data_IF_832821982821
#
_entry.id   IF_832821982821
#
_cell.length_a   1.000
_cell.length_b   1.000
_cell.length_c   1.000
_cell.angle_alpha   90.00
_cell.angle_beta   90.00
_cell.angle_gamma   90.00
#
_symmetry.space_group_name_H-M   'P 1'
#
loop_
_entity.id
_entity.type
_entity.pdbx_description
1 polymer ?
#
# COMPACT_ATOMS: atom_id res chain seq x y z
N UNK A 1 14.97 6.22 -34.19
CA UNK A 1 14.36 6.96 -32.64
C UNK A 1 14.92 5.89 -31.66
N UNK A 2 16.02 6.43 -30.98
CA UNK A 2 16.16 6.21 -29.67
C UNK A 2 15.30 5.53 -28.97
N UNK A 3 15.36 4.77 -28.61
CA UNK A 3 14.34 4.10 -27.14
C UNK A 3 15.66 4.70 -25.64
N UNK A 4 15.41 5.82 -25.53
CA UNK A 4 15.41 5.86 -23.89
C UNK A 4 15.65 5.03 -23.19
N UNK A 5 17.04 4.86 -22.50
CA UNK A 5 16.70 3.58 -21.66
C UNK A 5 15.94 3.20 -20.57
N UNK A 6 15.37 1.98 -20.84
CA UNK A 6 14.42 2.12 -19.83
C UNK A 6 15.14 1.95 -18.09
N UNK A 7 14.95 2.64 -17.62
CA UNK A 7 15.76 3.16 -16.28
C UNK A 7 14.97 2.32 -15.01
N UNK A 8 14.42 1.55 -14.99
CA UNK A 8 14.02 1.15 -13.81
C UNK A 8 14.79 0.24 -13.39
N UNK A 9 14.38 0.22 -11.32
CA UNK A 9 15.24 -0.24 -10.42
C UNK A 9 15.57 -1.64 -10.68
N UNK A 10 16.54 -1.96 -10.88
CA UNK A 10 17.41 -2.91 -10.83
C UNK A 10 17.14 -4.00 -9.25
N UNK A 11 17.22 -5.40 -8.84
CA UNK A 11 17.75 -5.68 -7.63
C UNK A 11 18.71 -5.58 -7.03
N UNK A 12 19.73 -4.45 -7.49
CA UNK A 12 20.87 -4.10 -7.18
C UNK A 12 20.94 -2.54 -6.48
N UNK A 13 19.57 -1.73 -7.53
CA UNK A 13 19.36 -0.48 -6.83
C UNK A 13 18.74 -0.88 -5.53
N UNK A 14 17.71 -1.87 -5.32
CA UNK A 14 17.00 -1.84 -4.39
C UNK A 14 17.83 -2.65 -3.21
N UNK A 15 18.75 -3.25 -3.80
CA UNK A 15 19.87 -4.25 -2.68
C UNK A 15 20.38 -2.80 -2.09
N UNK A 16 20.76 -2.02 -2.80
CA UNK A 16 21.91 -0.75 -2.42
C UNK A 16 20.76 0.40 -1.56
N UNK A 17 19.83 0.23 -1.64
CA UNK A 17 18.81 1.11 -0.83
C UNK A 17 18.71 0.47 0.56
N UNK A 18 18.63 -0.63 0.71
CA UNK A 18 17.83 -1.47 1.49
C UNK A 18 19.39 -1.56 2.22
N UNK A 19 20.62 -1.82 2.13
CA UNK A 19 21.82 -1.86 2.51
C UNK A 19 21.81 -0.31 3.17
N UNK A 20 22.05 0.56 2.68
CA UNK A 20 22.42 2.14 2.95
C UNK A 20 20.97 1.69 4.35
N UNK A 21 19.82 1.32 4.35
CA UNK A 21 19.08 2.17 5.40
C UNK A 21 19.66 0.68 6.69
N UNK A 22 20.23 -0.82 5.86
CA UNK A 22 20.25 -1.79 7.71
C UNK A 22 21.49 -0.88 8.03
N UNK A 23 22.67 -0.16 7.74
CA UNK A 23 23.54 0.62 8.07
C UNK A 23 23.56 1.69 9.06
N UNK A 24 22.49 2.33 8.79
CA UNK A 24 22.35 3.38 9.73
C UNK A 24 20.68 3.20 10.59
N UNK A 25 20.47 2.08 10.60
CA UNK A 25 19.70 1.95 11.70
C UNK A 25 20.03 0.39 12.16
N UNK A 26 20.07 0.30 13.74
CA UNK A 26 19.96 -1.35 14.12
C UNK A 26 18.56 -2.08 14.32
N UNK A 27 17.37 -1.06 13.58
CA UNK A 27 16.32 -2.15 13.86
C UNK A 27 15.89 -2.69 12.97
N UNK A 28 15.27 -4.07 12.92
CA UNK A 28 14.97 -5.10 11.59
C UNK A 28 13.54 -5.64 12.07
N UNK A 29 12.85 -4.35 11.03
CA UNK A 29 11.70 -4.49 10.99
C UNK A 29 10.76 -5.91 10.86
N UNK A 30 9.94 -6.39 11.19
CA UNK A 30 8.72 -7.31 10.39
C UNK A 30 7.58 -7.14 10.40
N UNK A 31 7.37 -5.89 10.05
CA UNK A 31 5.89 -5.24 10.25
C UNK A 31 6.44 -3.85 9.05
N UNK A 32 5.81 -3.97 7.94
CA UNK A 32 5.82 -2.68 7.16
C UNK A 32 4.28 -1.58 7.45
N UNK A 33 4.30 -1.03 7.41
CA UNK A 33 3.10 -0.03 7.46
C UNK A 33 3.01 1.30 6.27
N UNK A 34 1.97 1.37 5.42
CA UNK A 34 2.11 2.61 4.40
C UNK A 34 1.14 3.08 4.95
N UNK A 35 1.07 4.27 5.27
CA UNK A 35 0.02 4.98 5.69
C UNK A 35 -0.23 6.04 4.50
N UNK A 36 -1.48 5.95 4.47
CA UNK A 36 -2.52 6.89 3.53
C UNK A 36 -2.59 8.07 4.44
N UNK A 37 -3.20 8.95 3.26
CA UNK A 37 -3.99 10.61 3.73
C UNK A 37 -4.57 10.60 5.39
N UNK A 38 -4.10 11.12 5.82
CA UNK A 38 -4.77 11.24 7.64
C UNK A 38 -4.29 10.16 8.36
N UNK A 39 -3.38 9.41 7.86
CA UNK A 39 -3.23 8.39 8.94
C UNK A 39 -1.54 7.99 9.01
N UNK A 40 -0.60 9.94 8.69
CA UNK A 40 0.27 9.80 9.03
C UNK A 40 0.87 9.57 10.46
N UNK A 41 -0.01 9.95 11.60
CA UNK A 41 0.13 9.91 12.72
C UNK A 41 0.06 8.54 13.56
N UNK A 42 0.36 7.43 12.83
CA UNK A 42 0.50 6.14 12.91
C UNK A 42 2.10 6.09 13.48
N UNK A 43 2.59 6.66 12.59
CA UNK A 43 4.11 7.25 13.16
C UNK A 43 4.97 7.55 14.30
N UNK A 44 3.90 8.45 14.78
CA UNK A 44 4.09 8.98 16.10
C UNK A 44 3.93 7.97 17.83
N UNK A 45 3.04 6.87 17.22
CA UNK A 45 2.75 5.95 18.09
C UNK A 45 4.36 5.11 18.30
N UNK A 46 5.50 4.96 17.22
CA UNK A 46 6.77 4.17 17.87
C UNK A 46 7.02 4.60 18.70
N UNK A 47 7.79 3.68 19.30
CA UNK A 47 8.85 3.86 20.21
C UNK A 47 9.99 3.64 19.81
N UNK A 48 11.43 4.60 20.30
CA UNK A 48 12.74 3.99 19.83
C UNK A 48 12.85 4.58 18.33
N UNK A 49 12.11 5.96 17.77
CA UNK A 49 12.30 6.17 16.15
C UNK A 49 13.42 6.86 15.73
N UNK A 50 13.54 5.94 14.30
CA UNK A 50 15.02 6.48 13.57
C UNK A 50 14.23 6.73 12.24
N UNK A 51 13.82 7.83 11.84
CA UNK A 51 13.42 8.93 10.92
C UNK A 51 14.36 9.06 9.37
N UNK A 52 13.95 8.59 8.68
CA UNK A 52 14.96 9.35 7.42
C UNK A 52 13.95 9.60 6.43
N UNK A 53 14.11 10.76 5.81
CA UNK A 53 13.57 11.68 4.68
C UNK A 53 14.05 11.04 3.69
N UNK A 54 12.37 10.71 2.52
CA UNK A 54 12.84 9.83 1.06
C UNK A 54 14.00 10.46 0.85
N UNK A 55 14.33 12.10 0.60
CA UNK A 55 15.08 12.61 -0.61
C UNK A 55 16.48 12.25 -0.07
N UNK A 56 16.94 11.42 1.11
CA UNK A 56 18.16 11.25 1.63
C UNK A 56 18.45 9.61 2.03
N UNK A 57 17.48 8.56 1.04
CA UNK A 57 17.41 7.48 0.82
C UNK A 57 17.59 7.53 -0.47
N UNK A 58 19.02 6.48 -0.77
CA UNK A 58 19.14 6.39 -2.10
C UNK A 58 18.05 5.75 -2.78
N UNK A 59 17.90 6.21 -4.04
CA UNK A 59 16.93 5.61 -5.00
C UNK A 59 15.49 6.08 -4.52
N UNK A 60 15.21 6.31 -3.66
CA UNK A 60 14.04 6.70 -3.09
C UNK A 60 12.90 8.08 -4.24
N UNK A 61 11.68 7.34 -4.01
CA UNK A 61 10.91 8.84 -4.60
C UNK A 61 10.28 9.71 -3.67
N UNK A 62 10.60 10.64 -4.14
CA UNK A 62 10.35 12.21 -3.41
C UNK A 62 8.40 12.25 -3.46
N UNK A 63 7.86 12.67 -2.10
CA UNK A 63 6.71 12.72 -2.12
C UNK A 63 6.02 14.27 -2.76
N UNK A 64 5.13 14.46 -3.71
CA UNK A 64 4.73 15.68 -3.93
C UNK A 64 3.68 16.27 -3.19
N UNK A 65 2.75 15.07 -2.50
CA UNK A 65 1.53 15.23 -2.46
C UNK A 65 1.15 16.32 -0.86
N UNK A 66 0.43 17.23 -0.90
CA UNK A 66 0.30 17.87 0.62
C UNK A 66 -0.17 16.95 1.76
N UNK A 67 0.56 16.82 2.70
CA UNK A 67 0.02 16.09 4.27
C UNK A 67 1.09 15.06 4.13
N UNK A 68 1.61 14.82 3.09
CA UNK A 68 2.42 13.63 3.12
C UNK A 68 3.82 13.81 3.40
N UNK A 69 4.38 13.44 4.82
CA UNK A 69 5.48 14.26 5.78
C UNK A 69 7.00 13.57 4.69
N UNK A 70 7.16 12.34 4.14
CA UNK A 70 8.26 12.01 3.30
C UNK A 70 9.21 11.68 4.06
N UNK A 71 8.78 10.40 4.99
CA UNK A 71 9.34 10.22 6.34
C UNK A 71 9.16 8.58 6.25
N UNK A 72 10.24 7.60 6.18
CA UNK A 72 10.58 6.37 6.79
C UNK A 72 11.33 6.32 8.26
N UNK A 73 10.28 5.99 8.64
CA UNK A 73 10.27 5.62 10.15
C UNK A 73 10.29 4.15 10.68
N UNK A 74 11.32 4.15 10.95
CA UNK A 74 11.74 2.78 11.84
C UNK A 74 11.51 3.08 13.65
N UNK A 75 10.56 1.85 14.34
CA UNK A 75 10.79 1.65 15.73
C UNK A 75 10.02 0.84 16.22
N UNK A 76 9.44 0.61 17.17
CA UNK A 76 8.91 -0.62 18.05
C UNK A 76 7.37 0.04 17.82
N UNK A 77 6.60 -0.75 17.52
CA UNK A 77 4.78 -0.65 17.53
C UNK A 77 4.76 -1.61 18.83
N UNK A 78 4.37 -1.29 20.07
CA UNK A 78 4.02 -2.55 21.12
C UNK A 78 4.84 -4.17 20.88
N UNK A 79 6.04 -3.39 21.12
CA UNK A 79 7.41 -4.61 20.87
C UNK A 79 7.20 -4.76 19.79
N UNK A 80 6.50 -4.67 18.71
CA UNK A 80 6.96 -5.24 17.14
C UNK A 80 7.97 -4.28 16.59
N UNK A 81 8.99 -4.48 16.19
CA UNK A 81 10.16 -3.78 15.08
C UNK A 81 9.21 -3.50 13.90
N UNK A 82 8.80 -2.39 13.41
CA UNK A 82 8.45 -1.75 12.16
C UNK A 82 9.22 -0.62 11.39
N UNK A 83 8.64 -0.82 10.64
CA UNK A 83 8.92 0.60 9.49
C UNK A 83 7.42 1.32 8.77
N UNK A 84 7.27 2.38 8.95
CA UNK A 84 6.26 3.09 8.97
C UNK A 84 6.95 4.37 7.95
N UNK A 85 6.32 3.87 6.21
CA UNK A 85 5.91 4.92 5.56
C UNK A 85 5.28 6.44 5.60
N UNK A 86 5.83 7.46 6.25
CA UNK A 86 4.73 8.28 6.58
C UNK A 86 4.81 9.67 5.31
N UNK A 87 3.28 9.13 4.40
CA UNK A 87 3.26 9.40 3.22
C UNK A 87 3.73 8.27 2.01
N UNK A 88 3.53 8.16 0.95
CA UNK A 88 3.57 7.70 -0.08
C UNK A 88 3.38 7.81 -1.63
N UNK A 89 3.43 7.78 -2.45
CA UNK A 89 3.33 7.74 -4.10
C UNK A 89 2.60 7.07 -4.40
N UNK A 90 1.91 7.99 -6.13
CA UNK A 90 0.84 8.09 -6.47
C UNK A 90 1.18 7.99 -7.95
N UNK A 91 0.59 7.18 -8.65
CA UNK A 91 0.44 6.73 -10.09
C UNK A 91 0.18 8.30 -10.83
N UNK A 92 -0.87 9.16 -10.25
CA UNK A 92 -1.26 9.92 -10.69
C UNK A 92 -0.18 11.60 -10.34
N UNK A 93 0.85 11.13 -9.45
CA UNK A 93 1.61 12.01 -9.43
C UNK A 93 2.68 12.05 -10.68
N UNK A 94 2.35 11.15 -11.44
CA UNK A 94 3.05 11.16 -13.16
C UNK A 94 4.36 10.11 -12.65
N UNK A 95 4.55 9.32 -11.64
CA UNK A 95 5.20 7.97 -11.35
C UNK A 95 4.89 6.53 -11.72
N UNK A 96 5.99 5.96 -12.93
CA UNK A 96 5.44 5.01 -13.27
C UNK A 96 5.01 4.03 -12.10
N UNK A 97 4.50 3.03 -12.02
CA UNK A 97 4.05 1.69 -10.79
C UNK A 97 5.25 1.70 -10.48
N UNK A 98 6.15 1.11 -11.01
CA UNK A 98 7.77 0.31 -10.55
C UNK A 98 8.13 0.99 -9.20
N UNK A 99 8.14 2.90 -9.53
CA UNK A 99 8.62 3.37 -9.12
C UNK A 99 7.71 3.95 -7.91
N UNK A 100 6.34 4.49 -7.83
CA UNK A 100 5.28 4.42 -6.66
C UNK A 100 5.54 2.74 -5.85
N UNK A 101 6.01 1.77 -6.32
CA UNK A 101 5.53 0.26 -5.83
C UNK A 101 7.19 0.30 -5.10
N UNK A 102 8.53 0.87 -5.50
CA UNK A 102 10.30 0.80 -5.05
C UNK A 102 10.19 0.09 -3.36
N UNK A 103 9.87 1.02 -2.41
CA UNK A 103 9.41 0.95 -1.37
C UNK A 103 9.16 -0.60 -0.88
N UNK A 104 8.18 -1.60 -1.31
CA UNK A 104 7.88 -2.48 -0.90
C UNK A 104 8.79 -3.54 -1.37
N UNK A 105 9.82 -3.64 -2.35
CA UNK A 105 10.68 -4.28 -2.74
C UNK A 105 11.98 -3.91 -1.56
N UNK A 106 12.03 -2.85 -0.95
CA UNK A 106 12.91 -2.80 0.15
C UNK A 106 12.72 -3.39 1.00
N UNK A 107 11.23 -3.43 1.50
CA UNK A 107 10.59 -3.95 2.80
C UNK A 107 11.30 -5.21 2.62
N UNK A 108 10.78 -6.27 1.59
CA UNK A 108 11.06 -7.62 1.78
C UNK A 108 12.36 -7.94 2.09
N UNK A 109 13.49 -7.12 1.05
CA UNK A 109 15.15 -7.06 1.33
C UNK A 109 15.20 -6.60 2.61
N UNK A 110 14.78 -5.96 3.58
CA UNK A 110 14.45 -5.60 4.87
C UNK A 110 13.99 -6.96 6.14
N UNK A 111 13.86 -7.64 5.40
CA UNK A 111 13.16 -8.94 6.14
C UNK A 111 11.79 -8.69 6.77
N UNK A 112 11.00 -7.52 6.48
CA UNK A 112 10.18 -7.51 6.76
C UNK A 112 9.13 -8.84 6.22
N UNK A 113 8.03 -9.31 6.68
CA UNK A 113 7.13 -10.50 6.57
C UNK A 113 5.60 -10.03 6.80
N UNK A 114 5.13 -8.95 7.25
CA UNK A 114 3.93 -8.31 6.90
C UNK A 114 4.02 -6.95 6.43
N UNK A 115 3.19 -6.41 5.61
CA UNK A 115 2.79 -5.59 5.03
C UNK A 115 1.65 -4.95 5.41
N UNK A 116 1.14 -4.06 6.05
CA UNK A 116 -0.16 -3.17 5.99
C UNK A 116 -0.17 -1.71 5.15
N UNK A 117 -1.14 -1.86 4.36
CA UNK A 117 -1.35 -0.65 3.29
C UNK A 117 -2.80 -0.04 3.80
N UNK A 118 -2.76 1.48 4.78
CA UNK A 118 -3.71 2.16 4.72
C UNK A 118 -4.57 2.76 3.89
N UNK A 119 -5.16 3.51 3.43
CA UNK A 119 -5.91 4.69 2.48
C UNK A 119 -7.45 5.05 3.08
N UNK A 120 -7.31 6.46 2.33
CA UNK A 120 -8.94 6.98 2.36
C UNK A 120 -9.26 6.07 1.29
N UNK A 121 -10.81 5.93 1.20
CA UNK A 121 -11.47 5.75 -0.30
C UNK A 121 -13.17 6.15 -0.14
N UNK A 122 -13.72 6.55 -1.14
CA UNK A 122 -14.71 6.45 -1.42
C UNK A 122 -15.59 5.22 -1.13
N UNK A 123 -16.72 5.33 -0.51
CA UNK A 123 -17.76 4.36 0.50
C UNK A 123 -18.49 4.31 -1.55
N UNK A 124 -18.69 3.07 -2.06
CA UNK A 124 -19.85 2.33 -3.12
C UNK A 124 -20.38 1.88 -2.37
N UNK A 125 -19.94 0.78 -1.55
CA UNK A 125 -21.71 0.44 -0.87
C UNK A 125 -22.11 1.06 0.31
N UNK A 126 -23.41 1.49 -0.37
CA UNK A 126 -24.19 2.06 0.47
C UNK A 126 -24.75 2.31 1.93
N UNK A 127 -24.17 0.84 2.68
CA UNK A 127 -24.40 0.60 4.42
C UNK A 127 -23.47 1.00 4.64
N UNK A 128 -22.48 1.35 4.23
CA UNK A 128 -20.83 2.32 4.27
C UNK A 128 -21.36 3.60 5.04
N UNK A 129 -20.80 3.73 5.87
CA UNK A 129 -20.43 5.55 6.49
C UNK A 129 -19.22 5.95 6.54
N UNK A 130 -19.31 7.03 6.83
CA UNK A 130 -17.80 8.05 6.89
C UNK A 130 -17.33 7.64 7.94
N UNK A 131 -15.67 7.25 8.07
CA UNK A 131 -14.84 6.89 9.06
C UNK A 131 -15.20 5.49 9.17
N UNK A 132 -16.26 4.72 9.05
CA UNK A 132 -15.86 3.32 8.51
C UNK A 132 -14.24 3.01 8.28
N UNK A 133 -14.43 1.42 8.75
CA UNK A 133 -13.07 0.96 8.78
C UNK A 133 -13.68 -0.54 7.45
N UNK A 134 -12.73 -0.57 6.31
CA UNK A 134 -12.83 -1.77 5.72
C UNK A 134 -11.98 -2.24 5.30
N UNK A 135 -12.02 -4.04 5.74
CA UNK A 135 -10.68 -4.60 5.89
C UNK A 135 -11.04 -5.07 3.90
N UNK A 136 -10.12 -5.36 3.15
CA UNK A 136 -9.73 -4.97 2.57
C UNK A 136 -9.90 -6.81 1.99
N UNK A 137 -10.43 -7.84 1.73
CA UNK A 137 -10.78 -8.64 0.98
C UNK A 137 -10.30 -9.12 -0.11
N UNK A 138 -10.55 -8.27 -1.05
CA UNK A 138 -10.41 -8.65 -2.68
C UNK A 138 -10.05 -6.93 -3.43
N UNK A 139 -9.40 -6.63 -4.76
CA UNK A 139 -9.66 -5.98 -5.06
C UNK A 139 -9.81 -5.75 -6.74
N UNK A 140 -10.29 -4.67 -7.52
CA UNK A 140 -10.67 -4.68 -9.25
C UNK A 140 -8.95 -3.60 -9.33
N UNK A 141 -8.29 -4.32 -10.07
CA UNK A 141 -7.41 -3.73 -10.45
C UNK A 141 -7.52 -2.79 -11.89
N UNK A 142 -8.19 -1.61 -12.40
CA UNK A 142 -8.83 -1.35 -13.26
C UNK A 142 -7.44 -1.10 -14.55
N UNK A 143 -6.63 -0.14 -13.78
CA UNK A 143 -5.49 0.28 -14.58
C UNK A 143 -4.32 -0.91 -14.90
N UNK A 144 -4.70 -1.97 -13.84
CA UNK A 144 -3.56 -3.75 -14.34
C UNK A 144 -4.64 -4.24 -15.60
N UNK A 145 -5.63 -4.13 -15.88
CA UNK A 145 -6.37 -4.38 -17.08
C UNK A 145 -6.27 -3.71 -18.35
N UNK A 146 -6.09 -2.62 -18.28
CA UNK A 146 -4.70 -1.67 -19.24
C UNK A 146 -3.55 -1.94 -19.47
N UNK A 147 -2.59 -2.60 -18.71
CA UNK A 147 -1.83 -2.58 -19.02
C UNK A 147 -0.34 -1.83 -18.12
N UNK A 148 -1.38 -0.75 -17.05
CA UNK A 148 -0.37 -0.30 -16.30
C UNK A 148 -0.58 -1.37 -15.07
N UNK A 149 0.26 -2.19 -14.56
CA UNK A 149 0.84 -2.92 -13.42
C UNK A 149 2.27 -3.35 -13.37
N UNK A 150 2.68 -3.10 -12.10
CA UNK A 150 3.91 -3.13 -11.82
C UNK A 150 5.02 -3.80 -11.82
N UNK A 151 4.29 -4.93 -12.26
CA UNK A 151 4.98 -6.47 -13.13
C UNK A 151 5.31 -6.06 -14.41
N UNK A 152 4.78 -4.92 -15.40
CA UNK A 152 5.06 -5.28 -16.50
C UNK A 152 6.72 -5.19 -16.91
N UNK A 153 7.31 -5.79 -17.52
CA UNK A 153 8.66 -5.69 -17.99
C UNK A 153 9.49 -7.33 -17.54
N UNK A 154 10.45 -7.02 -17.17
CA UNK A 154 11.50 -8.14 -17.33
C UNK A 154 10.99 -8.78 -15.68
N UNK A 155 11.25 -10.07 -15.49
CA UNK A 155 10.92 -10.60 -14.25
C UNK A 155 12.27 -10.48 -13.39
N UNK A 156 12.55 -10.63 -11.89
CA UNK A 156 14.08 -10.80 -11.58
C UNK A 156 13.29 -12.11 -10.35
N UNK A 157 13.92 -12.93 -10.98
CA UNK A 157 13.11 -14.12 -10.26
C UNK A 157 13.54 -14.57 -8.46
N UNK A 158 14.42 -13.69 -8.43
CA UNK A 158 14.85 -12.82 -7.01
C UNK A 158 14.01 -12.38 -6.18
N UNK A 159 12.96 -11.94 -6.55
CA UNK A 159 12.08 -11.73 -6.20
C UNK A 159 10.66 -12.70 -6.19
N UNK A 160 10.63 -12.95 -7.29
CA UNK A 160 8.95 -13.68 -7.29
C UNK A 160 8.80 -14.41 -8.79
N UNK A 161 7.91 -15.01 -8.66
CA UNK A 161 7.81 -15.72 -10.10
C UNK A 161 7.10 -14.97 -11.14
N UNK A 162 7.30 -15.03 -12.04
CA UNK A 162 6.84 -14.85 -13.34
C UNK A 162 5.22 -14.31 -13.27
N UNK A 163 4.46 -14.98 -12.96
CA UNK A 163 3.34 -15.06 -13.07
C UNK A 163 2.76 -15.31 -11.67
N UNK A 164 2.33 -14.45 -10.82
CA UNK A 164 2.00 -14.62 -9.60
C UNK A 164 -0.17 -14.46 -9.42
N UNK A 165 -0.10 -15.54 -8.64
CA UNK A 165 -1.24 -16.09 -8.20
C UNK A 165 -2.09 -15.21 -6.78
N UNK A 166 -3.38 -14.01 -7.54
CA UNK A 166 -3.86 -13.38 -6.88
C UNK A 166 -5.07 -13.55 -5.93
N UNK A 167 -5.18 -14.83 -5.95
CA UNK A 167 -6.83 -15.25 -5.33
C UNK A 167 -6.31 -14.94 -3.66
N UNK A 168 -5.74 -15.21 -3.15
CA UNK A 168 -5.10 -15.06 -1.81
C UNK A 168 -4.31 -13.76 -1.15
N UNK A 169 -4.46 -12.83 -2.10
CA UNK A 169 -3.56 -11.60 -1.71
C UNK A 169 -3.59 -10.79 -0.47
N UNK A 170 -5.25 -11.25 0.59
CA UNK A 170 -4.93 -10.40 1.70
C UNK A 170 -5.45 -11.60 1.81
N UNK A 171 -4.37 -11.60 3.08
CA UNK A 171 -4.37 -12.68 4.01
C UNK A 171 -5.73 -13.15 5.16
N UNK A 172 -6.10 -14.55 4.56
CA UNK A 172 -7.39 -14.26 5.47
C UNK A 172 -7.34 -14.59 7.20
N UNK A 173 -6.42 -14.80 7.52
CA UNK A 173 -5.96 -14.93 8.76
C UNK A 173 -5.63 -13.41 9.60
N UNK A 174 -5.14 -12.74 9.11
CA UNK A 174 -5.12 -11.40 9.30
C UNK A 174 -6.05 -10.58 9.24
N UNK A 175 -7.14 -10.90 7.92
CA UNK A 175 -8.56 -10.38 7.91
C UNK A 175 -9.67 -10.46 9.44
N UNK A 176 -9.52 -12.35 9.79
CA UNK A 176 -10.30 -12.51 10.84
C UNK A 176 -9.23 -11.42 12.27
N UNK A 177 -8.54 -11.63 12.34
CA UNK A 177 -7.96 -10.54 13.38
C UNK A 177 -7.91 -9.46 13.75
N UNK A 178 -8.11 -8.67 12.65
CA UNK A 178 -8.51 -7.36 12.65
C UNK A 178 -10.45 -7.22 12.74
N UNK A 179 -11.13 -8.42 12.62
CA UNK A 179 -12.24 -8.08 13.19
C UNK A 179 -12.62 -8.70 14.58
N UNK A 180 -11.64 -9.73 15.24
CA UNK A 180 -11.72 -9.80 16.02
C UNK A 180 -10.81 -8.83 17.08
N UNK A 181 -10.26 -8.20 16.71
CA UNK A 181 -9.39 -6.71 17.57
C UNK A 181 -10.87 -6.28 17.16
N UNK A 182 -11.63 -5.94 16.27
CA UNK A 182 -12.55 -5.04 15.93
C UNK A 182 -13.79 -4.96 17.62
N UNK A 183 -13.84 -6.60 17.72
CA UNK A 183 -14.87 -6.81 18.36
C UNK A 183 -14.50 -6.40 19.95
N UNK A 184 -12.69 -6.59 20.10
CA UNK A 184 -12.41 -6.54 21.54
C UNK A 184 -12.24 -5.42 21.76
N UNK A 185 -12.29 -4.11 20.64
CA UNK A 185 -12.20 -2.61 21.02
C UNK A 185 -13.58 -2.06 21.15
N UNK A 186 -14.64 -3.11 20.62
CA UNK A 186 -15.97 -2.35 20.56
C UNK A 186 -16.06 -1.84 19.53
N UNK A 187 -15.62 -1.38 19.05
CA UNK A 187 -15.62 -1.34 17.29
C UNK A 187 -16.07 -1.94 16.11
N UNK A 188 -16.87 -2.94 16.14
CA UNK A 188 -17.20 -4.24 15.23
C UNK A 188 -18.38 -3.35 14.31
N UNK A 189 -19.16 -2.21 15.11
CA UNK A 189 -20.38 -1.90 14.37
C UNK A 189 -19.88 -0.94 13.44
N UNK A 190 -18.77 -0.25 12.98
CA UNK A 190 -17.89 0.58 12.22
C UNK A 190 -16.46 -0.11 11.02
N UNK A 191 -16.72 -1.67 11.73
CA UNK A 191 -15.46 -2.11 10.55
C UNK A 191 -16.58 -3.04 9.39
N UNK A 192 -15.82 -3.01 8.45
CA UNK A 192 -16.75 -3.36 7.54
C UNK A 192 -15.30 -4.62 6.44
N UNK A 193 -15.96 -5.39 5.25
CA UNK A 193 -15.29 -6.02 5.15
C UNK A 193 -15.34 -5.78 3.84
N UNK A 194 -14.78 -5.56 2.41
CA UNK A 194 -15.36 -5.65 1.37
C UNK A 194 -14.00 -5.57 0.17
N UNK A 195 -14.75 -5.17 -1.39
CA UNK A 195 -13.79 -5.20 -2.42
C UNK A 195 -13.28 -3.59 -2.75
N UNK A 196 -11.86 -3.79 -2.75
CA UNK A 196 -11.60 -2.33 -3.18
C UNK A 196 -11.11 -2.14 -5.20
N UNK A 197 -11.48 -1.16 -5.33
CA UNK A 197 -11.38 -0.62 -6.55
C UNK A 197 -10.14 0.42 -6.74
N UNK A 198 -8.82 -0.05 -7.44
CA UNK A 198 -8.16 0.46 -8.15
C UNK A 198 -8.10 1.63 -9.25
N UNK A 199 -8.26 2.81 -9.11
CA UNK A 199 -8.53 4.36 -10.29
C UNK A 199 -7.30 4.67 -10.74
N UNK A 200 -7.03 5.09 -12.25
CA UNK A 200 -5.81 6.02 -11.80
C UNK A 200 -5.65 7.37 -10.99
N UNK A 201 -7.15 7.97 -10.62
CA UNK A 201 -7.20 9.45 -10.99
C UNK A 201 -6.19 10.16 -11.93
N UNK A 202 -6.32 11.63 -11.08
CA UNK A 202 -6.58 12.54 -10.01
C UNK A 202 -8.06 12.67 -9.38
N UNK A 203 -8.87 12.96 -10.45
CA UNK A 203 -10.02 13.18 -10.61
C UNK A 203 -10.97 12.24 -9.84
N UNK A 204 -11.84 12.82 -9.25
CA UNK A 204 -12.87 12.05 -8.56
C UNK A 204 -13.93 11.01 -9.03
N UNK A 205 -14.63 9.98 -9.01
CA UNK A 205 -15.51 9.31 -9.89
C UNK A 205 -16.81 10.04 -10.37
N UNK A 206 -17.36 10.00 -11.27
CA UNK A 206 -18.61 10.71 -12.07
C UNK A 206 -19.91 9.49 -11.30
N UNK A 207 -20.76 10.27 -11.46
CA UNK A 207 -22.18 9.62 -10.93
C UNK A 207 -22.19 8.16 -11.52
N UNK A 208 -21.95 7.75 -13.15
CA UNK A 208 -21.89 6.96 -14.09
C UNK A 208 -20.55 5.89 -13.39
N UNK A 209 -19.61 5.87 -13.40
CA UNK A 209 -18.57 5.62 -13.07
C UNK A 209 -19.01 5.08 -11.92
N UNK A 210 -19.14 5.79 -10.84
CA UNK A 210 -19.73 5.08 -9.08
C UNK A 210 -20.48 4.05 -9.41
N UNK A 211 -21.67 3.75 -9.89
CA UNK A 211 -22.74 2.90 -10.39
C UNK A 211 -22.13 1.97 -10.92
N UNK A 212 -21.30 2.13 -12.44
CA UNK A 212 -20.34 1.07 -12.47
C UNK A 212 -20.01 0.32 -11.78
N UNK A 213 -19.15 0.72 -10.94
CA UNK A 213 -17.80 0.14 -10.39
C UNK A 213 -19.04 -0.50 -9.06
N UNK A 214 -20.08 -0.11 -8.80
CA UNK A 214 -20.87 -1.32 -7.49
C UNK A 214 -20.79 -2.27 -8.23
N UNK A 215 -21.90 -2.27 -9.96
CA UNK A 215 -22.26 -2.92 -10.51
C UNK A 215 -21.45 -3.89 -10.78
N UNK A 216 -19.83 -4.09 -10.81
CA UNK A 216 -19.09 -4.79 -10.52
C UNK A 216 -18.54 -5.71 -9.42
N UNK A 217 -19.24 -4.94 -8.40
CA UNK A 217 -19.01 -5.64 -7.18
C UNK A 217 -17.64 -5.04 -5.94
N UNK A 218 -17.68 -3.46 -6.47
CA UNK A 218 -16.54 -2.79 -5.53
C UNK A 218 -17.59 -1.92 -4.54
N UNK A 219 -16.81 -2.42 -3.24
CA UNK A 219 -17.78 -1.83 -1.90
C UNK A 219 -16.63 -0.31 -1.64
N UNK A 220 -15.44 -0.20 -1.84
CA UNK A 220 -14.91 1.10 -2.00
C UNK A 220 -14.21 1.30 -3.39
N UNK A 221 -13.81 2.57 -3.38
CA UNK A 221 -12.85 3.19 -4.44
C UNK A 221 -11.68 3.92 -3.96
N UNK A 222 -10.54 3.77 -4.77
CA UNK A 222 -9.86 4.97 -4.62
C UNK A 222 -8.82 4.76 -5.59
N UNK A 223 -7.59 5.75 -5.57
CA UNK A 223 -6.56 5.75 -6.56
C UNK A 223 -5.26 4.62 -6.50
N UNK A 224 -5.00 4.76 -7.59
CA UNK A 224 -3.47 3.39 -7.39
C UNK A 224 -2.36 4.44 -7.23
N UNK A 225 -1.50 3.96 -5.34
CA UNK A 225 -1.11 4.55 -4.53
C UNK A 225 -1.33 5.61 -3.52
N UNK A 226 -3.27 5.87 -3.61
CA UNK A 226 -4.27 6.11 -3.01
C UNK A 226 -4.14 7.66 -2.29
N UNK A 227 -5.28 7.97 -2.28
CA UNK A 227 -6.37 9.43 -1.80
C UNK A 227 -7.19 9.54 -2.29
N UNK A 228 -8.41 9.66 -1.48
CA UNK A 228 -9.51 10.85 -1.78
C UNK A 228 -10.14 11.78 -0.45
N UNK A 229 -9.69 13.12 -0.67
CA UNK A 229 -10.26 14.25 -0.36
C UNK A 229 -10.84 15.16 -1.15
N UNK A 230 -12.47 15.37 -1.29
CA UNK A 230 -13.35 16.57 -1.14
C UNK A 230 -14.07 16.40 -2.54
N UNK A 231 -15.38 16.37 -2.58
CA UNK A 231 -16.16 16.79 -3.40
C UNK A 231 -17.96 15.95 -2.38
N UNK A 232 -17.51 15.41 -1.76
CA UNK A 232 -18.96 14.69 -0.81
C UNK A 232 -18.46 14.04 0.15
N UNK A 233 -18.95 14.43 1.55
CA UNK A 233 -18.01 14.03 2.95
C UNK A 233 -18.70 12.21 2.76
N UNK A 234 -17.56 11.74 2.16
CA UNK A 234 -17.72 10.54 1.99
C UNK A 234 -16.76 9.21 2.16
N UNK A 235 -15.73 9.04 3.27
CA UNK A 235 -15.01 9.01 3.48
C UNK A 235 -14.31 7.34 4.23
N UNK A 236 -14.62 5.90 3.74
CA UNK A 236 -13.99 4.80 4.38
C UNK A 236 -12.34 4.76 4.55
N UNK A 237 -12.09 4.45 5.54
CA UNK A 237 -10.34 4.20 5.80
C UNK A 237 -10.23 2.45 5.76
N UNK A 238 -9.51 1.92 4.56
CA UNK A 238 -9.33 0.55 4.07
C UNK A 238 -8.10 -0.05 4.63
N UNK A 239 -7.97 -0.68 5.74
CA UNK A 239 -7.31 -1.30 5.87
C UNK A 239 -6.49 -2.65 4.92
N UNK A 240 -5.54 -3.06 4.05
CA UNK A 240 -4.62 -4.23 3.93
C UNK A 240 -3.80 -4.73 4.80
N UNK A 241 -3.94 -6.02 5.12
CA UNK A 241 -3.21 -7.17 5.96
C UNK A 241 -2.76 -7.70 4.89
N UNK A 242 -1.58 -8.10 4.33
CA UNK A 242 -0.95 -8.81 3.84
C UNK A 242 0.27 -9.63 4.82
N UNK A 243 0.12 -10.99 5.17
CA UNK A 243 0.97 -11.78 6.01
C UNK A 243 1.58 -12.61 4.90
N UNK A 244 2.71 -12.68 4.38
CA UNK A 244 3.71 -13.45 3.75
C UNK A 244 4.17 -13.14 2.10
N UNK A 245 5.31 -12.97 1.46
CA UNK A 245 6.20 -12.61 0.91
C UNK A 245 5.68 -11.24 0.02
N UNK A 246 7.00 -10.28 0.26
CA UNK A 246 6.45 -8.69 0.48
C UNK A 246 7.31 -8.41 -0.79
N UNK A 247 7.05 -9.11 -2.01
CA UNK A 247 7.41 -8.68 -3.52
C UNK A 247 6.37 -7.74 -4.35
N UNK A 248 5.41 -7.73 -3.37
CA UNK A 248 4.09 -7.50 -3.99
C UNK A 248 3.54 -5.89 -3.34
N UNK A 249 3.61 -4.83 -3.85
CA UNK A 249 2.69 -3.47 -3.94
C UNK A 249 1.92 -3.59 -4.83
N UNK A 250 0.78 -3.34 -4.00
CA UNK A 250 -0.68 -3.55 -4.91
C UNK A 250 -0.88 -4.20 -4.79
N UNK A 251 -0.60 -5.63 -5.45
CA UNK A 251 -0.61 -6.64 -5.94
C UNK A 251 0.10 -8.42 -5.67
N UNK A 252 -0.25 -8.93 -4.72
CA UNK A 252 -0.17 -10.35 -4.37
C UNK A 252 -0.05 -11.13 -5.12
N UNK A 253 1.38 -12.47 -5.08
CA UNK A 253 1.08 -13.26 -4.64
C UNK A 253 2.16 -13.87 -3.24
N UNK A 254 1.76 -15.18 -2.87
CA UNK A 254 2.12 -16.13 -2.13
C UNK A 254 3.11 -17.46 -2.55
N UNK A 255 3.56 -18.08 -1.82
CA UNK A 255 4.50 -19.21 -2.19
C UNK A 255 3.19 -20.59 -2.18
N UNK A 256 3.14 -21.21 -3.67
CA UNK A 256 2.48 -22.88 -3.53
C UNK A 256 3.78 -23.69 -3.94
N UNK A 257 3.91 -24.12 -2.84
CA UNK A 257 4.66 -25.42 -3.73
C UNK A 257 6.65 -25.45 -3.72
#
# INVERSE_FOLDING_TARGET
MERSGDERYTYEDCKRTADWLLAHTKLRPRVAIICGSGLGGLADLLKDQVAFEYGKIPNFPESTVVGHAGRLVFGSLSGTPSVVMQGRFHMYEGYPLWKVTFPVRIFRLLGVETLIVTNAAGGLNPEYKVGDIMVIRDHINMPGFAGQNPLVGPNDDRFGVRFPAMSDAYNEDLRKLAHTVASEMGCSGSVREGVYCALGGPNYETIAECRFLQRLGADAVGQLGAEQRGLFGGGVRCAILKGGLLCHPVLAASNMG
#
